data_IF_014105475363
#
_entry.id   IF_014105475363
#
_cell.length_a   1.000
_cell.length_b   1.000
_cell.length_c   1.000
_cell.angle_alpha   90.00
_cell.angle_beta   90.00
_cell.angle_gamma   90.00
#
_symmetry.space_group_name_H-M   'P 1'
#
loop_
_entity.id
_entity.type
_entity.pdbx_description
1 polymer ?
#
# COMPACT_ATOMS: atom_id res chain seq x y z
N UNK A 1 32.64 -10.69 21.76
CA UNK A 1 33.83 -11.66 22.87
C UNK A 1 33.15 -12.79 23.10
N UNK A 2 33.76 -13.70 24.42
CA UNK A 2 33.35 -14.41 25.34
C UNK A 2 32.62 -14.08 26.61
N UNK A 3 31.71 -14.53 27.41
CA UNK A 3 31.51 -14.73 28.19
C UNK A 3 30.42 -15.90 28.90
N UNK A 4 30.70 -16.81 29.50
CA UNK A 4 29.88 -17.85 30.04
C UNK A 4 29.10 -17.66 30.90
N UNK A 5 27.56 -17.73 31.29
CA UNK A 5 27.61 -18.18 33.28
C UNK A 5 26.82 -19.67 32.78
N UNK A 6 26.96 -20.10 33.75
CA UNK A 6 26.25 -21.70 34.48
C UNK A 6 24.73 -20.76 35.09
N UNK A 7 24.08 -21.71 35.02
CA UNK A 7 23.53 -21.67 36.74
C UNK A 7 22.30 -23.24 36.42
N UNK A 8 22.79 -23.96 37.54
CA UNK A 8 22.14 -25.37 37.84
C UNK A 8 21.43 -25.26 39.26
N UNK A 9 20.18 -26.26 38.71
CA UNK A 9 19.48 -26.45 40.46
C UNK A 9 18.65 -25.26 40.92
N UNK A 10 17.59 -25.89 41.45
CA UNK A 10 16.51 -26.92 41.98
C UNK A 10 14.93 -27.36 42.09
N UNK A 11 14.17 -28.27 42.18
CA UNK A 11 13.02 -28.64 41.84
C UNK A 11 12.14 -28.11 43.06
N UNK A 12 11.02 -28.13 42.63
CA UNK A 12 9.90 -27.47 43.59
C UNK A 12 8.44 -27.87 43.07
N UNK A 13 7.58 -28.48 43.65
CA UNK A 13 6.27 -28.36 43.51
C UNK A 13 5.58 -27.31 44.21
N UNK A 14 4.05 -27.00 44.23
CA UNK A 14 3.14 -27.73 43.25
C UNK A 14 1.79 -26.55 43.02
N UNK A 15 1.02 -27.37 42.11
CA UNK A 15 -0.46 -26.87 41.38
C UNK A 15 -1.06 -25.39 41.29
N UNK A 16 -1.75 -25.20 40.39
CA UNK A 16 -2.40 -25.97 39.20
C UNK A 16 -2.95 -25.04 38.48
N UNK A 17 -3.36 -25.47 37.07
CA UNK A 17 -4.45 -25.39 35.86
C UNK A 17 -3.80 -23.97 35.08
N UNK A 18 -3.85 -23.45 33.98
CA UNK A 18 -4.45 -24.02 32.14
C UNK A 18 -3.68 -23.34 31.34
N UNK A 19 -3.63 -23.55 30.41
CA UNK A 19 -3.94 -24.74 29.48
C UNK A 19 -3.03 -25.62 28.26
N UNK A 20 -2.96 -25.57 27.27
CA UNK A 20 -1.88 -26.48 26.34
C UNK A 20 -0.68 -25.41 25.16
N UNK A 21 0.23 -25.84 26.24
CA UNK A 21 1.28 -25.90 25.12
C UNK A 21 2.36 -27.52 24.99
N UNK A 22 2.35 -27.67 23.58
CA UNK A 22 3.07 -28.82 23.64
C UNK A 22 4.06 -28.91 23.87
N UNK A 23 4.74 -28.99 24.88
CA UNK A 23 5.81 -29.64 25.28
C UNK A 23 6.23 -31.16 25.35
N UNK A 24 7.15 -31.51 24.71
CA UNK A 24 7.31 -32.70 24.88
C UNK A 24 8.01 -33.03 26.45
N UNK A 25 7.67 -34.12 27.26
CA UNK A 25 8.15 -34.41 28.19
C UNK A 25 9.01 -35.22 28.04
N UNK A 26 9.87 -35.41 28.64
CA UNK A 26 11.17 -36.91 28.53
C UNK A 26 10.25 -38.10 29.13
N UNK A 27 9.93 -38.92 28.12
CA UNK A 27 9.62 -40.34 28.84
C UNK A 27 10.30 -40.78 29.72
N UNK A 28 10.35 -41.11 30.68
CA UNK A 28 11.85 -42.57 31.62
C UNK A 28 12.35 -43.73 30.46
N UNK A 29 13.92 -43.93 30.64
CA UNK A 29 14.08 -44.71 29.43
C UNK A 29 14.07 -46.02 29.84
N UNK A 30 13.57 -46.66 28.42
CA UNK A 30 14.01 -47.90 28.47
C UNK A 30 15.31 -48.10 28.81
N UNK A 31 16.26 -49.24 28.75
CA UNK A 31 17.44 -49.12 29.06
C UNK A 31 18.01 -48.80 27.37
N UNK A 32 19.46 -48.14 27.25
CA UNK A 32 19.64 -47.60 25.82
C UNK A 32 20.25 -48.91 25.55
N UNK A 33 20.17 -49.77 24.65
CA UNK A 33 20.57 -50.43 23.84
C UNK A 33 21.88 -50.47 23.27
N UNK A 34 22.77 -50.58 23.82
CA UNK A 34 24.08 -50.15 23.27
C UNK A 34 24.34 -51.07 22.87
N UNK A 35 25.32 -50.93 21.51
CA UNK A 35 25.59 -51.15 20.23
C UNK A 35 27.09 -51.04 19.68
N UNK A 36 27.65 -52.50 19.57
CA UNK A 36 29.25 -52.13 19.40
C UNK A 36 29.38 -51.90 17.28
N UNK A 37 28.04 -51.79 16.71
CA UNK A 37 28.59 -51.33 15.36
C UNK A 37 28.68 -50.04 15.47
N UNK A 38 30.48 -49.47 15.02
CA UNK A 38 31.02 -48.78 14.94
C UNK A 38 29.99 -48.02 13.88
N UNK A 39 29.85 -47.93 12.65
CA UNK A 39 29.05 -47.51 11.98
C UNK A 39 27.76 -46.57 12.46
N UNK A 40 27.16 -47.05 13.57
CA UNK A 40 25.98 -46.76 13.95
C UNK A 40 25.95 -45.64 14.85
N UNK A 41 26.63 -46.09 16.10
CA UNK A 41 27.55 -45.05 16.45
C UNK A 41 28.13 -43.64 16.45
N UNK A 42 29.25 -44.03 15.37
CA UNK A 42 30.21 -42.88 14.49
C UNK A 42 28.83 -41.92 14.34
N UNK A 43 27.76 -42.54 13.14
CA UNK A 43 26.96 -41.71 12.39
C UNK A 43 25.84 -41.20 13.12
N UNK A 44 25.26 -41.33 14.15
CA UNK A 44 24.64 -41.22 15.09
C UNK A 44 25.08 -39.98 16.10
N UNK A 45 26.30 -40.35 16.41
CA UNK A 45 27.45 -39.10 16.92
C UNK A 45 27.13 -38.33 15.63
N UNK A 46 27.99 -38.49 14.79
CA UNK A 46 27.86 -36.71 13.47
C UNK A 46 26.45 -36.17 13.76
N UNK A 47 25.26 -37.13 13.66
CA UNK A 47 24.09 -35.99 13.73
C UNK A 47 24.21 -35.22 15.21
N UNK A 48 24.45 -36.19 16.07
CA UNK A 48 24.60 -35.33 17.45
C UNK A 48 24.76 -33.74 17.69
N UNK A 49 26.08 -34.25 17.18
CA UNK A 49 27.78 -33.41 16.83
C UNK A 49 27.14 -31.98 16.62
N UNK A 50 26.45 -32.54 15.21
CA UNK A 50 26.10 -31.38 14.43
C UNK A 50 24.58 -30.55 14.39
N UNK A 51 23.64 -31.54 14.74
CA UNK A 51 22.37 -30.66 14.46
C UNK A 51 21.67 -29.57 15.51
N UNK A 52 22.71 -28.71 16.03
CA UNK A 52 22.61 -27.41 16.34
C UNK A 52 23.22 -26.77 15.76
N UNK A 53 24.82 -26.63 15.93
CA UNK A 53 25.74 -25.75 14.83
C UNK A 53 25.61 -25.99 13.33
N UNK A 54 25.55 -27.28 12.57
CA UNK A 54 25.26 -27.48 11.08
C UNK A 54 24.06 -28.32 10.80
N UNK A 55 22.81 -27.83 10.86
CA UNK A 55 21.53 -28.72 10.74
C UNK A 55 22.22 -29.49 9.28
N UNK A 56 22.84 -29.10 8.33
CA UNK A 56 22.80 -30.06 6.98
C UNK A 56 23.59 -30.81 7.08
N UNK A 57 24.79 -30.87 7.48
CA UNK A 57 25.67 -32.33 7.80
C UNK A 57 25.06 -32.95 8.62
N UNK A 58 24.27 -32.54 9.90
CA UNK A 58 23.33 -33.42 10.58
C UNK A 58 22.31 -34.24 10.07
N UNK A 59 21.61 -33.44 9.00
CA UNK A 59 20.70 -34.08 7.96
C UNK A 59 21.01 -35.20 7.45
N UNK A 60 22.78 -34.80 6.22
CA UNK A 60 23.07 -36.26 5.60
C UNK A 60 23.69 -37.18 6.95
N UNK A 61 24.15 -37.23 8.23
CA UNK A 61 24.34 -38.40 8.96
C UNK A 61 23.05 -38.85 9.22
N UNK A 62 21.89 -38.33 9.65
CA UNK A 62 20.50 -38.77 9.68
C UNK A 62 20.06 -39.47 8.42
N UNK A 63 20.15 -39.41 6.91
CA UNK A 63 20.05 -40.30 6.30
C UNK A 63 21.07 -41.07 5.86
N UNK A 64 22.37 -41.02 6.10
CA UNK A 64 23.22 -42.24 5.89
C UNK A 64 22.62 -43.74 7.13
N UNK A 65 22.46 -42.59 8.51
CA UNK A 65 21.99 -43.65 9.02
C UNK A 65 20.92 -44.58 8.48
N UNK A 66 19.67 -43.46 8.66
CA UNK A 66 18.82 -44.30 7.71
C UNK A 66 18.56 -45.59 6.80
N UNK A 67 19.65 -44.88 6.01
CA UNK A 67 19.97 -46.10 4.55
C UNK A 67 20.20 -47.68 4.84
N UNK A 68 21.24 -47.26 6.33
CA UNK A 68 21.74 -48.73 6.68
C UNK A 68 21.06 -49.19 7.40
N UNK A 69 20.03 -49.12 8.57
CA UNK A 69 19.05 -48.96 9.40
C UNK A 69 17.63 -49.01 9.52
N UNK A 70 17.16 -47.92 8.72
CA UNK A 70 16.18 -47.38 8.78
C UNK A 70 14.85 -48.26 8.56
N UNK A 71 15.22 -49.67 8.33
CA UNK A 71 14.09 -51.19 8.52
C UNK A 71 14.35 -51.13 9.89
N UNK A 72 14.85 -51.15 11.08
CA UNK A 72 14.63 -51.24 12.29
C UNK A 72 13.35 -50.24 13.02
N UNK A 73 13.03 -50.83 14.23
CA UNK A 73 11.97 -50.13 15.10
C UNK A 73 12.46 -49.78 16.15
N UNK A 74 14.08 -49.27 16.25
CA UNK A 74 14.24 -48.76 17.83
C UNK A 74 14.52 -47.37 18.10
N UNK A 75 14.96 -46.72 19.12
CA UNK A 75 14.48 -45.63 19.15
C UNK A 75 15.19 -43.98 18.66
N UNK A 76 16.43 -45.12 17.99
CA UNK A 76 17.12 -43.97 17.34
C UNK A 76 16.52 -43.43 15.41
N UNK A 77 16.45 -44.87 14.78
CA UNK A 77 15.20 -44.83 13.67
C UNK A 77 13.68 -44.03 13.53
N UNK A 78 13.22 -44.11 14.71
CA UNK A 78 12.19 -43.70 15.30
C UNK A 78 12.38 -42.04 15.61
N UNK A 79 13.59 -41.43 15.75
CA UNK A 79 13.62 -40.15 16.26
C UNK A 79 13.96 -39.20 15.36
N UNK A 80 15.20 -40.39 14.53
CA UNK A 80 15.91 -39.92 13.17
C UNK A 80 14.45 -39.78 11.82
N UNK A 81 13.42 -40.31 11.84
CA UNK A 81 12.75 -40.77 11.13
C UNK A 81 11.73 -39.14 11.71
N UNK A 82 11.39 -39.08 12.26
CA UNK A 82 10.81 -37.34 13.07
C UNK A 82 11.46 -36.62 12.27
N UNK A 83 12.94 -36.64 13.08
CA UNK A 83 14.00 -35.01 13.02
C UNK A 83 14.31 -35.03 11.13
N UNK A 84 14.25 -35.78 10.48
CA UNK A 84 14.29 -35.80 8.67
C UNK A 84 13.20 -34.91 7.73
N UNK A 85 11.97 -35.68 8.67
CA UNK A 85 10.66 -34.75 7.94
C UNK A 85 10.73 -33.65 8.63
N UNK A 86 10.90 -32.99 9.60
CA UNK A 86 10.83 -31.63 10.12
C UNK A 86 12.03 -30.81 9.55
N UNK A 87 12.86 -31.40 9.13
CA UNK A 87 14.14 -30.83 8.59
C UNK A 87 13.81 -30.53 7.16
N UNK A 88 13.33 -31.72 6.43
CA UNK A 88 12.74 -30.86 5.07
C UNK A 88 11.38 -30.68 4.75
N UNK A 89 10.19 -30.70 5.58
CA UNK A 89 9.55 -29.19 5.84
C UNK A 89 9.98 -27.71 6.09
N UNK A 90 10.67 -27.54 7.10
CA UNK A 90 11.69 -25.88 7.55
C UNK A 90 12.74 -25.99 6.30
N UNK A 91 13.47 -26.25 5.73
CA UNK A 91 14.19 -26.18 4.23
C UNK A 91 13.30 -25.70 3.42
N UNK A 92 12.19 -26.55 2.88
CA UNK A 92 10.83 -26.16 1.90
C UNK A 92 10.20 -24.65 2.24
N UNK A 93 10.06 -24.66 3.76
CA UNK A 93 9.31 -23.11 3.93
C UNK A 93 10.27 -22.12 3.65
N UNK A 94 11.66 -22.18 4.07
CA UNK A 94 12.66 -21.57 3.97
C UNK A 94 12.55 -21.14 2.54
N UNK A 95 12.95 -22.12 1.60
CA UNK A 95 12.98 -21.71 0.34
C UNK A 95 11.72 -21.07 -0.10
N UNK A 96 10.45 -21.49 0.28
CA UNK A 96 8.89 -20.95 -0.58
C UNK A 96 9.07 -19.48 0.22
N UNK A 97 9.48 -19.00 1.13
CA UNK A 97 9.64 -18.08 1.98
C UNK A 97 10.67 -16.60 1.45
N UNK A 98 12.03 -17.24 0.41
CA UNK A 98 12.89 -16.92 -0.49
C UNK A 98 12.27 -16.41 -1.73
N UNK A 99 11.69 -17.75 -2.23
CA UNK A 99 10.71 -17.32 -3.61
C UNK A 99 9.53 -16.03 -3.72
N UNK A 100 8.99 -16.22 -2.41
CA UNK A 100 8.09 -14.98 -1.64
C UNK A 100 8.89 -13.80 -1.97
N UNK A 101 9.94 -13.05 -1.17
CA UNK A 101 10.50 -12.25 -1.35
C UNK A 101 11.19 -11.85 -2.19
N UNK A 102 11.53 -12.82 -3.40
CA UNK A 102 11.63 -12.32 -4.27
C UNK A 102 11.04 -11.90 -5.53
N UNK A 103 9.84 -12.49 -5.22
CA UNK A 103 8.49 -11.72 -6.18
C UNK A 103 8.20 -10.23 -5.56
N UNK A 104 7.91 -10.43 -4.63
CA UNK A 104 7.84 -9.40 -3.47
C UNK A 104 8.87 -7.94 -4.50
N UNK A 105 10.06 -8.53 -4.28
CA UNK A 105 11.28 -7.35 -4.73
C UNK A 105 11.45 -7.32 -6.03
N UNK A 106 10.94 -8.50 -6.79
CA UNK A 106 10.81 -7.99 -8.69
C UNK A 106 9.70 -7.37 -8.49
N UNK A 107 8.48 -7.30 -8.19
CA UNK A 107 7.26 -6.46 -8.14
C UNK A 107 7.78 -5.23 -8.11
N UNK A 108 7.88 -4.60 -6.76
CA UNK A 108 8.79 -3.57 -6.29
C UNK A 108 9.86 -2.82 -7.56
N UNK A 109 10.91 -3.50 -7.52
CA UNK A 109 11.85 -2.83 -8.59
C UNK A 109 11.09 -2.41 -9.83
N UNK A 110 9.90 -3.08 -10.36
CA UNK A 110 9.14 -3.06 -11.43
C UNK A 110 9.11 -1.56 -11.58
N UNK A 111 8.21 -1.59 -10.71
CA UNK A 111 7.79 0.41 -10.52
C UNK A 111 8.71 1.22 -11.05
N UNK A 112 9.98 0.84 -10.17
CA UNK A 112 11.18 1.62 -9.88
C UNK A 112 11.99 1.94 -11.84
N UNK A 113 11.39 0.63 -12.16
CA UNK A 113 11.66 0.80 -13.47
C UNK A 113 10.84 1.05 -14.48
N UNK A 114 9.63 1.81 -14.09
CA UNK A 114 8.79 1.54 -15.01
C UNK A 114 8.20 1.33 -15.54
N UNK A 115 8.34 -0.28 -15.63
CA UNK A 115 7.96 -1.74 -15.98
C UNK A 115 6.59 -1.94 -15.38
N UNK A 116 5.42 -1.37 -15.75
CA UNK A 116 4.14 -0.98 -14.72
C UNK A 116 3.51 -2.40 -15.38
N UNK A 117 3.67 -2.59 -16.63
CA UNK A 117 2.72 -3.94 -16.87
C UNK A 117 3.39 -5.46 -16.25
N UNK A 118 4.37 -5.42 -16.05
CA UNK A 118 5.18 -6.41 -15.36
C UNK A 118 4.89 -6.58 -13.74
N UNK A 119 4.72 -5.69 -12.87
CA UNK A 119 4.14 -5.23 -11.66
C UNK A 119 3.05 -5.21 -11.59
N UNK A 120 2.02 -4.94 -12.30
CA UNK A 120 0.35 -5.50 -12.32
C UNK A 120 0.01 -6.96 -12.95
N UNK A 121 1.28 -7.69 -13.69
CA UNK A 121 0.76 -8.91 -14.18
C UNK A 121 1.28 -9.68 -12.61
N UNK A 122 2.54 -9.58 -12.29
CA UNK A 122 3.07 -10.21 -10.78
C UNK A 122 2.14 -10.25 -9.33
N UNK A 123 1.40 -9.04 -9.41
CA UNK A 123 0.43 -8.77 -8.72
C UNK A 123 -0.33 -9.91 -7.75
N UNK A 124 -1.21 -10.33 -8.40
CA UNK A 124 -1.89 -11.90 -8.19
C UNK A 124 -1.42 -12.43 -7.85
N UNK A 125 0.18 -12.64 -7.87
CA UNK A 125 0.89 -13.90 -7.35
C UNK A 125 1.40 -13.24 -5.99
N UNK A 126 2.23 -12.73 -5.77
CA UNK A 126 2.39 -11.97 -4.71
C UNK A 126 1.84 -11.39 -3.53
N UNK A 127 0.12 -11.26 -4.40
CA UNK A 127 -1.14 -10.87 -3.72
C UNK A 127 -1.92 -12.14 -2.73
N UNK A 128 -1.12 -13.09 -3.45
CA UNK A 128 -2.05 -14.78 -3.03
C UNK A 128 -0.92 -14.90 -1.97
N UNK A 129 -0.26 -15.20 -2.09
CA UNK A 129 0.58 -15.50 -0.78
C UNK A 129 0.56 -14.66 0.71
N UNK A 130 0.44 -13.23 0.43
CA UNK A 130 0.15 -12.35 1.51
C UNK A 130 -1.32 -11.08 0.74
N UNK A 131 -1.76 -11.25 0.96
CA UNK A 131 -3.54 -10.24 0.35
C UNK A 131 -3.21 -8.96 1.45
N UNK A 132 -2.55 -9.30 2.20
CA UNK A 132 -2.84 -7.71 3.27
C UNK A 132 -1.20 -7.31 3.12
N UNK A 133 -0.47 -7.16 2.27
CA UNK A 133 1.12 -7.08 2.41
C UNK A 133 0.90 -5.63 1.99
N UNK A 134 0.64 -4.55 2.92
CA UNK A 134 0.64 -3.19 2.58
C UNK A 134 1.48 -2.30 1.91
N UNK A 135 2.83 -2.77 1.87
CA UNK A 135 3.90 -2.08 1.24
C UNK A 135 3.50 -2.43 -0.53
N UNK A 136 3.06 -3.50 -0.97
CA UNK A 136 2.97 -3.93 -2.15
C UNK A 136 1.06 -3.22 -2.77
N UNK A 137 0.60 -3.19 -1.90
CA UNK A 137 -0.97 -2.38 -2.13
C UNK A 137 -0.57 -1.07 -2.02
N UNK A 138 0.29 -0.14 -1.59
CA UNK A 138 0.81 1.01 -1.71
C UNK A 138 1.05 1.16 -2.59
N UNK A 139 2.52 0.47 -3.38
CA UNK A 139 3.20 0.47 -4.49
C UNK A 139 2.03 0.64 -5.49
N UNK A 140 1.26 -0.78 -6.06
CA UNK A 140 0.07 -0.82 -6.64
C UNK A 140 -0.97 0.36 -6.87
N UNK A 141 -1.48 0.55 -5.63
CA UNK A 141 -2.30 2.02 -5.49
C UNK A 141 -1.91 3.29 -5.84
N UNK A 142 -0.85 3.26 -5.84
CA UNK A 142 -0.23 4.89 -6.20
C UNK A 142 0.83 4.42 -7.57
N UNK A 143 0.87 3.42 -8.07
CA UNK A 143 2.01 3.17 -9.38
C UNK A 143 0.94 3.48 -10.46
N UNK A 144 -0.81 3.52 -10.91
CA UNK A 144 -1.24 3.73 -11.60
C UNK A 144 -1.21 5.01 -12.11
N UNK A 145 -0.88 6.18 -11.06
CA UNK A 145 -0.72 7.54 -11.46
C UNK A 145 0.44 7.51 -12.21
N UNK A 146 1.77 7.01 -11.79
CA UNK A 146 2.97 7.31 -12.63
C UNK A 146 2.73 6.52 -13.88
N UNK A 147 2.02 5.47 -14.38
CA UNK A 147 1.74 5.07 -15.57
C UNK A 147 1.05 5.79 -16.27
N UNK A 148 0.01 6.53 -15.87
CA UNK A 148 -0.98 7.84 -16.69
C UNK A 148 -0.14 8.61 -17.08
N UNK A 149 0.67 9.60 -16.21
CA UNK A 149 1.48 10.54 -16.34
C UNK A 149 2.31 10.10 -17.58
N UNK A 150 2.76 8.44 -18.27
CA UNK A 150 3.54 8.28 -18.86
C UNK A 150 1.96 7.64 -20.37
N UNK A 151 0.63 8.14 -19.95
CA UNK A 151 -0.23 8.25 -20.76
C UNK A 151 -0.79 6.43 -20.95
N UNK A 152 -0.35 5.97 -20.06
CA UNK A 152 -1.26 4.38 -19.41
C UNK A 152 -1.82 4.04 -18.84
N UNK A 153 -3.09 4.42 -19.14
CA UNK A 153 -4.45 4.37 -18.23
C UNK A 153 -4.72 2.96 -17.84
N UNK A 154 -4.27 1.94 -18.47
CA UNK A 154 -4.50 0.22 -18.35
C UNK A 154 -4.80 -0.37 -17.28
N UNK A 155 -4.06 0.32 -16.09
CA UNK A 155 -3.86 -0.21 -14.76
C UNK A 155 -4.95 0.69 -13.77
N UNK A 156 -5.51 1.27 -14.34
CA UNK A 156 -6.32 2.69 -13.46
C UNK A 156 -7.45 2.35 -12.65
N UNK A 157 -7.97 0.80 -13.24
CA UNK A 157 -9.12 0.67 -12.51
C UNK A 157 -8.50 -0.50 -11.18
N UNK A 158 -7.58 -1.38 -11.64
CA UNK A 158 -6.96 -2.12 -10.60
C UNK A 158 -5.96 -1.53 -9.21
N UNK A 159 -5.50 -0.40 -10.17
CA UNK A 159 -5.00 0.68 -9.02
C UNK A 159 -5.59 0.97 -7.77
N UNK A 160 -7.10 1.74 -8.49
CA UNK A 160 -8.00 1.85 -8.09
C UNK A 160 -8.29 0.95 -6.74
N UNK A 161 -8.57 -0.40 -6.99
CA UNK A 161 -8.68 -1.45 -5.59
C UNK A 161 -8.13 -1.57 -4.60
N UNK A 162 -6.26 -1.69 -4.90
CA UNK A 162 -5.22 -1.56 -4.51
C UNK A 162 -5.39 -0.34 -3.30
N UNK A 163 -5.80 0.97 -3.92
CA UNK A 163 -5.35 2.26 -2.76
C UNK A 163 -6.52 2.09 -2.24
N UNK A 164 -7.87 1.71 -2.23
CA UNK A 164 -8.70 1.44 -1.02
C UNK A 164 -8.25 0.61 -0.29
N UNK A 165 -7.77 -0.62 -0.51
CA UNK A 165 -7.56 -1.49 0.50
C UNK A 165 -6.16 -0.98 1.59
N UNK A 166 -5.13 0.05 0.88
CA UNK A 166 -4.12 0.31 1.45
C UNK A 166 -4.74 1.41 2.77
N UNK A 167 -5.45 2.37 1.81
CA UNK A 167 -6.14 3.38 2.38
C UNK A 167 -6.72 2.53 4.21
N UNK A 168 -7.41 1.38 3.21
CA UNK A 168 -7.81 1.12 5.34
C UNK A 168 -7.58 0.07 5.87
N UNK A 169 -6.35 -0.25 5.51
CA UNK A 169 -5.45 -1.06 6.38
C UNK A 169 -4.41 0.17 7.23
N UNK A 170 -4.41 1.42 6.73
CA UNK A 170 -3.64 2.55 7.38
C UNK A 170 -4.60 3.19 8.05
N UNK A 171 -5.93 3.31 7.59
CA UNK A 171 -6.91 3.93 8.53
C UNK A 171 -7.20 2.80 9.64
N UNK A 172 -7.19 1.72 9.30
CA UNK A 172 -7.25 0.91 10.55
C UNK A 172 -5.69 0.56 11.64
N UNK A 173 -5.07 1.18 11.10
CA UNK A 173 -3.77 1.35 11.72
C UNK A 173 -2.55 0.61 11.80
N UNK A 174 -2.87 -0.49 10.69
CA UNK A 174 -1.29 -0.94 10.13
C UNK A 174 -0.59 -0.05 9.39
N UNK A 175 0.78 -0.55 9.69
CA UNK A 175 1.76 0.42 9.10
C UNK A 175 2.81 -0.51 8.68
N UNK A 176 3.63 -0.52 7.80
CA UNK A 176 4.76 -0.89 6.83
C UNK A 176 6.10 -1.29 7.76
N UNK A 177 6.63 -1.56 7.28
CA UNK A 177 7.97 -1.23 8.49
C UNK A 177 9.15 -0.28 7.59
N UNK A 178 8.67 -0.12 6.61
CA UNK A 178 9.01 1.00 6.02
C UNK A 178 7.94 2.18 5.53
N UNK A 179 7.71 3.64 5.42
CA UNK A 179 7.26 4.17 5.02
C UNK A 179 7.66 4.61 3.38
N UNK A 180 9.09 4.45 3.01
CA UNK A 180 10.15 4.87 2.31
C UNK A 180 9.07 4.13 0.75
N UNK A 181 9.39 5.11 -0.26
CA UNK A 181 9.17 6.39 -0.15
C UNK A 181 8.99 7.46 0.09
N UNK A 182 7.87 7.25 0.86
CA UNK A 182 6.99 8.59 1.22
C UNK A 182 7.49 9.12 2.61
N UNK A 183 7.67 9.63 3.19
CA UNK A 183 7.74 10.29 4.19
C UNK A 183 7.32 9.88 5.35
N UNK A 184 5.99 10.10 5.47
CA UNK A 184 5.39 9.23 6.77
C UNK A 184 3.99 8.49 6.52
N UNK A 185 3.18 8.26 7.68
CA UNK A 185 1.58 7.77 7.50
C UNK A 185 0.85 8.58 6.48
N UNK A 186 0.90 10.03 6.87
CA UNK A 186 -0.08 11.18 6.38
C UNK A 186 0.21 11.38 4.47
N UNK A 187 1.54 11.79 4.29
CA UNK A 187 2.24 11.71 2.70
C UNK A 187 1.54 10.17 2.08
N UNK A 188 1.45 9.15 2.50
CA UNK A 188 0.69 8.15 1.86
C UNK A 188 -0.58 8.16 1.59
N UNK A 189 -1.49 8.58 2.62
CA UNK A 189 -2.79 8.61 2.69
C UNK A 189 -2.93 10.03 1.93
N UNK A 190 -2.55 11.01 2.13
CA UNK A 190 -2.73 12.13 0.86
C UNK A 190 -2.46 11.45 -0.14
N UNK A 191 -1.33 10.54 -0.72
CA UNK A 191 -1.25 10.30 -2.35
C UNK A 191 -2.33 9.04 -2.54
N UNK A 192 -2.34 8.55 -1.97
CA UNK A 192 -3.85 7.27 -2.06
C UNK A 192 -4.70 8.03 -2.55
N UNK A 193 -5.43 9.11 -1.50
CA UNK A 193 -6.45 9.81 -1.88
C UNK A 193 -6.35 10.41 -3.23
N UNK A 194 -5.40 11.42 -3.40
CA UNK A 194 -5.07 11.78 -4.62
C UNK A 194 -4.92 10.93 -5.44
N UNK A 195 -4.38 9.74 -5.62
CA UNK A 195 -4.66 8.31 -6.62
C UNK A 195 -6.03 8.00 -6.94
N UNK A 196 -6.91 8.05 -5.89
CA UNK A 196 -8.16 7.35 -5.88
C UNK A 196 -9.31 8.65 -6.51
N UNK A 197 -8.87 9.77 -6.47
CA UNK A 197 -9.38 10.96 -7.29
C UNK A 197 -9.07 11.04 -8.76
N UNK A 198 -7.86 10.01 -8.99
CA UNK A 198 -7.44 10.58 -10.01
C UNK A 198 -7.91 9.52 -10.84
N UNK A 199 -8.18 8.03 -10.49
CA UNK A 199 -8.62 7.34 -11.26
C UNK A 199 -9.90 7.66 -11.78
N UNK A 200 -10.74 7.74 -10.65
CA UNK A 200 -12.36 8.53 -10.55
C UNK A 200 -12.75 9.33 -11.59
N UNK A 201 -11.39 10.44 -11.88
CA UNK A 201 -11.50 11.42 -12.44
C UNK A 201 -12.37 11.93 -14.07
N UNK A 202 -12.39 10.40 -15.05
CA UNK A 202 -13.31 9.93 -15.65
C UNK A 202 -14.67 9.29 -15.56
N UNK A 203 -14.66 8.00 -15.14
CA UNK A 203 -15.38 7.18 -15.06
C UNK A 203 -16.68 7.67 -13.98
N UNK A 204 -16.04 8.85 -13.13
CA UNK A 204 -16.96 8.96 -11.69
C UNK A 204 -16.87 10.08 -11.08
N UNK A 205 -16.30 11.54 -12.33
CA UNK A 205 -15.75 12.80 -11.56
C UNK A 205 -16.55 13.50 -10.03
N UNK A 206 -18.18 13.18 -9.74
CA UNK A 206 -18.18 13.64 -8.52
C UNK A 206 -17.86 12.68 -7.69
N UNK A 207 -17.19 11.15 -7.80
CA UNK A 207 -17.12 10.59 -6.65
C UNK A 207 -15.78 10.80 -6.22
N UNK A 208 -14.97 11.39 -7.30
CA UNK A 208 -13.18 11.72 -6.99
C UNK A 208 -13.55 13.08 -5.96
N UNK A 209 -14.73 13.89 -5.86
CA UNK A 209 -14.31 14.99 -5.42
C UNK A 209 -13.86 14.98 -3.87
N UNK A 210 -14.29 14.41 -2.88
CA UNK A 210 -14.47 14.31 -1.72
C UNK A 210 -12.23 13.49 -1.31
N UNK A 211 -11.92 12.86 -2.43
CA UNK A 211 -10.71 11.86 -2.50
C UNK A 211 -9.43 13.56 -2.55
N UNK A 212 -9.85 13.79 -3.86
CA UNK A 212 -8.87 15.13 -4.15
C UNK A 212 -9.25 16.30 -3.05
N UNK A 213 -10.01 16.38 -1.93
CA UNK A 213 -10.47 17.23 -1.18
C UNK A 213 -9.52 16.33 0.17
N UNK A 214 -9.65 15.35 0.75
CA UNK A 214 -8.69 14.85 1.81
C UNK A 214 -7.66 15.02 1.33
N UNK A 215 -7.12 14.64 0.04
CA UNK A 215 -5.62 14.56 -0.39
C UNK A 215 -5.43 16.29 0.52
N UNK A 216 -5.92 17.02 -0.15
CA UNK A 216 -5.50 18.60 0.04
C UNK A 216 -5.59 19.14 1.22
N UNK A 217 -6.29 18.36 2.48
CA UNK A 217 -6.67 18.77 3.71
C UNK A 217 -5.21 17.66 4.50
N UNK A 218 -4.37 16.52 4.46
CA UNK A 218 -3.99 16.37 5.12
C UNK A 218 -2.40 16.55 4.66
N UNK A 219 -1.88 16.86 5.70
CA UNK A 219 -0.56 17.78 6.02
C UNK A 219 0.75 16.67 5.06
N UNK A 220 0.74 16.84 4.06
CA UNK A 220 1.57 16.27 2.83
C UNK A 220 1.95 16.75 1.87
N UNK A 221 2.81 16.34 0.69
CA UNK A 221 3.37 17.21 -0.19
C UNK A 221 2.11 17.39 -1.45
N UNK A 222 1.13 16.31 -1.03
CA UNK A 222 -0.42 16.90 -1.75
C UNK A 222 -1.09 17.98 -1.47
N UNK A 223 -1.22 18.50 -0.50
CA UNK A 223 -1.84 19.54 0.34
C UNK A 223 -1.08 20.97 -0.22
N UNK A 224 0.26 21.14 -0.61
CA UNK A 224 0.78 22.14 -1.47
C UNK A 224 0.81 21.82 -3.46
N UNK A 225 1.00 20.79 -3.47
CA UNK A 225 1.21 20.20 -5.14
C UNK A 225 0.42 20.88 -5.44
N UNK A 226 0.18 21.58 -6.66
CA UNK A 226 -0.46 22.35 -7.75
C UNK A 226 -1.21 21.46 -8.35
N UNK A 227 -1.30 19.97 -8.91
CA UNK A 227 -1.79 19.26 -9.64
C UNK A 227 -3.00 18.78 -8.73
N UNK A 228 -3.08 18.88 -7.38
CA UNK A 228 -4.18 18.43 -6.59
C UNK A 228 -5.80 19.21 -6.72
N UNK A 229 -4.59 20.77 -6.88
CA UNK A 229 -6.02 22.00 -6.44
C UNK A 229 -6.76 21.39 -8.37
N UNK A 230 -5.25 21.65 -9.16
CA UNK A 230 -5.86 21.74 -10.80
C UNK A 230 -6.81 20.17 -11.19
N UNK A 231 -6.70 18.85 -10.62
CA UNK A 231 -7.87 18.11 -10.58
C UNK A 231 -9.19 18.42 -10.05
N UNK A 232 -8.86 19.32 -8.93
CA UNK A 232 -10.09 19.18 -8.24
C UNK A 232 -11.11 20.76 -8.90
N UNK A 233 -10.31 21.42 -9.22
CA UNK A 233 -11.45 22.20 -10.34
C UNK A 233 -11.81 21.24 -11.76
N UNK A 234 -10.83 20.45 -12.40
CA UNK A 234 -11.44 19.59 -13.29
C UNK A 234 -12.85 18.50 -13.16
N UNK A 235 -12.76 18.09 -11.81
CA UNK A 235 -13.71 17.48 -11.60
C UNK A 235 -14.84 17.77 -10.76
N UNK A 236 -15.09 19.78 -10.59
CA UNK A 236 -15.76 20.87 -9.95
C UNK A 236 -16.75 20.50 -11.62
N UNK A 237 -15.90 20.62 -12.37
CA UNK A 237 -16.31 21.21 -13.90
C UNK A 237 -16.98 20.51 -14.46
N UNK A 238 -16.39 19.03 -14.71
CA UNK A 238 -16.67 17.87 -15.27
C UNK A 238 -17.90 17.05 -14.92
N UNK A 239 -17.96 16.86 -13.88
CA UNK A 239 -18.84 16.71 -12.04
C UNK A 239 -20.42 17.58 -12.26
N UNK A 240 -20.37 17.98 -11.00
CA UNK A 240 -21.61 18.86 -10.95
C UNK A 240 -21.85 19.69 -11.69
N UNK A 241 -20.61 21.02 -12.05
CA UNK A 241 -21.36 22.01 -12.86
C UNK A 241 -21.32 21.38 -14.22
N UNK A 242 -21.46 20.79 -14.89
CA UNK A 242 -21.93 20.09 -16.24
C UNK A 242 -23.32 19.76 -15.90
N UNK A 243 -23.21 18.75 -15.00
CA UNK A 243 -25.01 18.28 -14.88
C UNK A 243 -26.07 19.47 -14.23
N UNK A 244 -25.52 20.68 -13.38
CA UNK A 244 -26.20 21.27 -13.10
C UNK A 244 -26.68 22.41 -14.41
N UNK A 245 -25.33 22.57 -15.08
CA UNK A 245 -25.71 23.38 -16.25
C UNK A 245 -26.61 23.22 -17.47
N UNK A 246 -26.31 21.34 -17.50
CA UNK A 246 -27.63 20.16 -18.30
C UNK A 246 -28.73 20.44 -17.89
N UNK A 247 -29.19 20.41 -16.28
CA UNK A 247 -30.34 20.39 -15.94
C UNK A 247 -30.69 21.30 -15.97
N UNK A 248 -30.35 22.82 -15.97
CA UNK A 248 -30.86 24.07 -16.15
C UNK A 248 -31.33 23.98 -17.77
N UNK A 249 -30.10 24.13 -18.36
CA UNK A 249 -30.62 24.50 -19.92
C UNK A 249 -31.90 23.54 -20.27
N UNK A 250 -32.18 22.52 -19.96
CA UNK A 250 -33.41 21.70 -20.13
C UNK A 250 -34.67 21.83 -19.84
N UNK A 251 -34.50 22.98 -18.42
CA UNK A 251 -35.90 23.17 -17.67
C UNK A 251 -35.96 24.67 -17.86
N UNK A 252 -35.35 25.03 -18.02
CA UNK A 252 -35.11 26.50 -18.34
C UNK A 252 -34.71 27.30 -19.12
N UNK A 253 -34.07 26.92 -20.37
CA UNK A 253 -33.05 27.36 -21.51
C UNK A 253 -34.36 28.53 -22.53
N UNK A 254 -35.36 27.57 -22.32
CA UNK A 254 -36.35 28.65 -23.54
C UNK A 254 -37.76 29.04 -22.34
N UNK A 255 -37.51 29.44 -20.75
CA UNK A 255 -38.78 29.45 -20.00
C UNK A 255 -38.59 31.13 -19.96
N UNK A 256 -39.63 31.72 -19.58
CA UNK A 256 -40.13 32.89 -19.05
C UNK A 256 -38.58 32.39 -17.39
N UNK A 257 -38.14 33.65 -16.91
CA UNK A 257 -36.96 34.19 -15.56
C UNK A 257 -38.13 33.36 -14.25
N UNK A 258 -38.21 32.53 -13.63
CA UNK A 258 -38.64 32.25 -12.73
C UNK A 258 -38.09 32.25 -10.93
N UNK A 259 -38.27 32.18 -10.06
CA UNK A 259 -37.78 32.08 -8.84
C UNK A 259 -36.70 30.96 -8.59
N UNK A 260 -37.56 29.24 -9.41
CA UNK A 260 -36.61 28.36 -9.22
C UNK A 260 -35.71 28.62 -10.44
N UNK A 261 -35.77 29.62 -11.56
CA UNK A 261 -34.64 29.71 -12.21
C UNK A 261 -34.02 30.56 -11.92
N UNK A 262 -34.14 31.20 -11.04
CA UNK A 262 -32.70 32.21 -10.32
C UNK A 262 -32.33 31.40 -9.22
N UNK A 263 -32.64 30.11 -8.69
CA UNK A 263 -32.17 29.16 -7.40
C UNK A 263 -31.26 28.01 -8.10
N UNK A 264 -31.88 27.49 -9.31
CA UNK A 264 -31.09 26.99 -10.23
C UNK A 264 -29.49 27.59 -10.75
N UNK A 265 -29.82 28.70 -11.49
CA UNK A 265 -28.50 29.19 -11.71
C UNK A 265 -27.73 29.45 -10.69
N UNK A 266 -28.23 30.51 -9.08
CA UNK A 266 -27.75 30.66 -8.27
C UNK A 266 -26.79 29.32 -7.67
N UNK A 267 -26.94 28.11 -7.92
CA UNK A 267 -26.51 26.98 -7.59
C UNK A 267 -24.94 26.15 -8.70
N UNK A 268 -25.75 26.73 -10.10
CA UNK A 268 -24.31 26.92 -11.21
C UNK A 268 -22.77 27.76 -10.88
N UNK A 269 -23.52 29.06 -10.26
CA UNK A 269 -22.87 29.89 -9.51
C UNK A 269 -21.89 29.52 -8.46
N UNK A 270 -22.32 29.12 -7.47
CA UNK A 270 -21.92 28.74 -6.70
C UNK A 270 -20.79 27.02 -7.00
N UNK A 271 -21.45 26.35 -7.93
CA UNK A 271 -20.15 25.59 -8.11
C UNK A 271 -18.92 26.41 -9.16
N UNK A 272 -19.22 27.60 -10.05
CA UNK A 272 -18.32 27.98 -10.43
C UNK A 272 -17.32 28.39 -9.97
N UNK A 273 -17.68 29.12 -8.28
CA UNK A 273 -17.09 29.69 -7.36
C UNK A 273 -15.66 28.69 -6.99
N UNK A 274 -16.11 27.28 -6.47
CA UNK A 274 -15.54 26.69 -6.06
C UNK A 274 -14.62 25.72 -7.29
N UNK A 275 -14.72 26.28 -8.69
CA UNK A 275 -13.49 26.11 -9.63
C UNK A 275 -12.65 26.49 -10.18
N UNK A 276 -13.25 28.14 -9.81
CA UNK A 276 -12.31 29.47 -9.72
C UNK A 276 -11.42 29.60 -8.30
N UNK A 277 -12.13 29.16 -7.06
CA UNK A 277 -11.23 28.76 -5.93
C UNK A 277 -10.23 27.88 -6.31
N UNK A 278 -10.40 26.28 -6.51
CA UNK A 278 -9.34 25.49 -6.84
C UNK A 278 -8.39 25.58 -7.65
N UNK A 279 -8.67 26.50 -9.39
CA UNK A 279 -7.44 26.84 -9.95
C UNK A 279 -7.20 27.73 -9.81
N UNK A 280 -7.53 28.91 -8.71
CA UNK A 280 -6.57 30.44 -7.87
C UNK A 280 -5.74 29.08 -7.37
N UNK A 281 -5.66 28.37 -6.58
CA UNK A 281 -5.04 27.65 -5.43
C UNK A 281 -4.24 26.93 -6.33
N UNK A 282 -4.66 26.26 -7.52
CA UNK A 282 -3.16 26.10 -8.41
C UNK A 282 -2.49 26.64 -8.99
N UNK A 283 -2.78 27.37 -9.74
CA UNK A 283 -1.86 28.75 -9.93
C UNK A 283 -1.10 29.45 -9.16
N UNK A 284 -1.67 29.79 -7.53
CA UNK A 284 -0.81 30.37 -6.74
C UNK A 284 0.34 29.31 -5.95
N UNK A 285 -0.06 28.07 -6.00
CA UNK A 285 1.30 26.94 -5.63
C UNK A 285 1.93 26.96 -6.96
N UNK A 286 1.95 26.92 -8.51
CA UNK A 286 2.45 26.53 -9.46
C UNK A 286 3.28 27.75 -9.31
N UNK A 287 3.28 28.86 -8.86
CA UNK A 287 4.53 30.01 -9.27
C UNK A 287 5.76 29.67 -8.25
N UNK A 288 5.47 29.02 -7.04
CA UNK A 288 6.58 28.56 -6.81
C UNK A 288 7.67 27.72 -6.84
N UNK A 289 7.34 27.31 -8.26
CA UNK A 289 7.89 26.48 -9.07
C UNK A 289 8.34 26.69 -10.49
N UNK A 290 9.47 26.81 -10.24
CA UNK A 290 9.80 27.29 -12.19
C UNK A 290 9.57 26.02 -13.15
N UNK A 291 9.54 24.56 -12.67
CA UNK A 291 8.90 23.54 -13.57
C UNK A 291 7.36 24.01 -14.01
N UNK A 292 6.65 24.52 -13.01
CA UNK A 292 5.77 24.21 -13.30
C UNK A 292 5.19 25.39 -14.05
N UNK A 293 6.15 26.62 -14.33
CA UNK A 293 5.59 27.25 -15.43
C UNK A 293 4.70 26.98 -16.66
N UNK A 294 4.75 26.06 -17.25
CA UNK A 294 4.15 25.75 -18.35
C UNK A 294 2.70 26.09 -17.96
N UNK A 295 2.42 24.85 -17.12
CA UNK A 295 1.31 24.42 -16.77
C UNK A 295 0.11 25.55 -15.41
N UNK A 296 1.16 26.15 -14.94
CA UNK A 296 0.59 27.68 -14.23
C UNK A 296 0.33 28.76 -15.51
N UNK A 297 -0.05 28.70 -16.83
CA UNK A 297 -0.17 29.84 -17.52
C UNK A 297 -1.24 29.22 -18.65
N UNK A 298 -0.98 27.67 -18.44
CA UNK A 298 -2.46 27.12 -18.92
C UNK A 298 -3.69 27.35 -17.91
N UNK A 299 -3.38 27.03 -16.43
CA UNK A 299 -4.61 27.48 -15.44
C UNK A 299 -4.60 28.68 -15.14
N UNK A 300 -3.55 29.50 -15.13
CA UNK A 300 -3.77 31.03 -15.42
C UNK A 300 -5.11 31.74 -16.49
N UNK A 301 -4.62 31.15 -17.61
CA UNK A 301 -5.84 31.72 -19.09
C UNK A 301 -7.26 31.10 -18.56
N UNK A 302 -7.31 29.53 -18.06
CA UNK A 302 -8.43 29.03 -17.70
C UNK A 302 -9.26 29.59 -16.53
N UNK A 303 -8.34 30.44 -15.45
CA UNK A 303 -8.58 30.88 -14.45
C UNK A 303 -9.07 32.44 -14.93
N UNK A 304 -8.54 33.04 -15.50
CA UNK A 304 -8.81 34.42 -16.14
C UNK A 304 -10.16 34.01 -17.21
N UNK A 305 -10.41 33.47 -18.20
CA UNK A 305 -11.80 32.95 -18.68
C UNK A 305 -13.00 32.92 -18.02
N UNK A 306 -13.28 31.99 -16.57
CA UNK A 306 -13.66 31.80 -15.56
C UNK A 306 -14.17 32.91 -14.82
N UNK A 307 -13.24 33.52 -14.49
CA UNK A 307 -13.36 34.70 -13.54
C UNK A 307 -14.07 35.90 -14.13
N UNK A 308 -13.43 35.92 -15.63
CA UNK A 308 -14.47 37.08 -16.40
C UNK A 308 -15.92 36.59 -16.70
N UNK A 309 -16.03 35.64 -16.69
CA UNK A 309 -17.41 35.22 -17.48
C UNK A 309 -18.23 35.66 -15.87
N UNK A 310 -17.59 35.12 -14.76
CA UNK A 310 -18.54 35.49 -13.00
C UNK A 310 -18.29 37.13 -12.63
N UNK A 311 -17.37 37.70 -13.78
CA UNK A 311 -17.40 39.57 -13.38
C UNK A 311 -17.75 40.54 -14.09
N UNK A 312 -18.65 40.01 -14.84
CA UNK A 312 -19.01 41.39 -15.95
C UNK A 312 -17.99 41.46 -16.62
N UNK A 313 -17.38 40.21 -17.39
CA UNK A 313 -16.19 40.25 -18.39
C UNK A 313 -15.02 41.12 -17.93
N UNK A 314 -14.73 41.53 -16.64
CA UNK A 314 -13.79 42.04 -15.75
C UNK A 314 -12.78 41.17 -15.27
N UNK A 315 -11.53 41.38 -15.36
CA UNK A 315 -10.66 40.41 -14.27
C UNK A 315 -9.76 41.19 -12.88
N UNK A 316 -10.52 42.54 -13.21
CA UNK A 316 -10.51 43.27 -11.83
C UNK A 316 -10.37 42.60 -10.24
N UNK A 317 -9.25 42.68 -9.81
CA UNK A 317 -9.83 41.71 -8.01
C UNK A 317 -8.86 40.00 -8.33
N UNK A 318 -8.63 39.56 -9.79
CA UNK A 318 -8.30 38.90 -9.95
C UNK A 318 -6.83 37.64 -9.79
N UNK A 319 -6.15 39.01 -8.93
CA UNK A 319 -4.92 38.80 -8.39
C UNK A 319 -4.86 38.79 -6.86
N UNK A 320 -5.90 39.83 -6.32
CA UNK A 320 -6.20 39.79 -5.05
C UNK A 320 -6.48 38.60 -4.50
N UNK A 321 -7.64 37.80 -5.48
CA UNK A 321 -8.00 36.43 -5.42
C UNK A 321 -6.72 35.09 -5.65
N UNK A 322 -6.01 35.26 -6.41
CA UNK A 322 -4.93 34.38 -6.47
C UNK A 322 -3.87 34.68 -5.20
N UNK A 323 -4.03 36.04 -5.09
CA UNK A 323 -2.51 36.13 -3.67
C UNK A 323 -3.41 35.42 -2.62
N UNK A 324 -4.54 35.53 -2.18
CA UNK A 324 -5.57 35.76 -1.04
C UNK A 324 -6.12 33.68 -0.71
N UNK A 325 -6.11 33.01 -2.19
CA UNK A 325 -6.97 31.99 -2.06
C UNK A 325 -6.35 31.25 -0.83
N UNK A 326 -4.66 31.04 -0.72
CA UNK A 326 -4.10 30.15 0.02
C UNK A 326 -4.51 30.13 1.84
N UNK A 327 -4.92 31.56 2.29
CA UNK A 327 -5.08 31.88 3.51
C UNK A 327 -6.52 31.60 4.08
N UNK A 328 -7.80 30.80 2.83
CA UNK A 328 -8.67 30.43 2.59
C UNK A 328 -8.75 29.38 2.88
N UNK A 329 -9.88 28.68 4.07
CA UNK A 329 -10.42 27.28 3.96
C UNK A 329 -11.11 27.10 2.86
N UNK A 330 -10.67 25.50 2.31
CA UNK A 330 -10.70 24.84 1.01
C UNK A 330 -12.44 24.74 1.17
N UNK A 331 -13.11 24.87 -0.21
CA UNK A 331 -14.72 25.06 0.04
C UNK A 331 -14.95 23.87 0.17
N UNK A 332 -15.64 23.16 1.39
CA UNK A 332 -16.45 22.29 1.51
C UNK A 332 -17.31 21.39 0.33
N UNK A 333 -17.33 19.78 0.05
CA UNK A 333 -18.63 19.63 -1.50
C UNK A 333 -19.60 20.36 -1.14
#
# INVERSE_FOLDING_TARGET
>A
MKHQALLALLFGFTLAFAAPALRAQPRTGAPVQETDDEFKVTTYKRFTDNREPNPAAAYQAAREYMAKYGKEDDQYTRYLRVWISAYEEDERNLRLAAERADREQQLLGSFTQKDFAKAYGMAKQVLADNPDNLKVLIALGYGGVFASETRNETFNDAAGGYAQKAIQQIESGKAPETWAPFKNREDVLASLYYAEGFYLLKPKPESSIANFIKAAQIESDRKTSPSTYYYLALVYQNGPYRRLSEDYTKRFGNQPESPESKAALENINKMMDKIIDAYARAVALASKDPQQQGPRTQWLNRLTELYKFRHDQSDAGLNELIAGVLSKPLPQP
#
